data_IF_414775326901
#
_entry.id   IF_414775326901
#
_cell.length_a   1.000
_cell.length_b   1.000
_cell.length_c   1.000
_cell.angle_alpha   90.00
_cell.angle_beta   90.00
_cell.angle_gamma   90.00
#
_symmetry.space_group_name_H-M   'P 1'
#
loop_
_entity.id
_entity.type
_entity.pdbx_description
1 polymer ?
#
# COMPACT_ATOMS: atom_id res chain seq x y z
N UNK A 1 -5.94 2.75 22.57
CA UNK A 1 -5.08 3.37 21.53
C UNK A 1 -5.23 4.46 21.97
N UNK A 2 -4.07 5.14 21.81
CA UNK A 2 -3.93 6.98 22.05
C UNK A 2 -4.16 7.59 21.12
N UNK A 3 -5.58 8.46 21.35
CA UNK A 3 -6.12 9.13 20.36
C UNK A 3 -5.22 9.98 19.30
N UNK A 4 -4.57 10.35 19.91
CA UNK A 4 -3.36 11.40 19.08
C UNK A 4 -2.78 10.41 17.53
N UNK A 5 -2.79 9.07 18.16
CA UNK A 5 -2.24 7.88 16.77
C UNK A 5 -3.68 7.76 15.82
N UNK A 6 -4.62 7.61 16.28
CA UNK A 6 -5.81 7.32 15.49
C UNK A 6 -6.09 8.73 15.05
N UNK A 7 -6.04 9.76 15.19
CA UNK A 7 -6.14 11.16 14.43
C UNK A 7 -5.09 11.64 13.54
N UNK A 8 -3.79 10.57 14.13
CA UNK A 8 -2.59 10.94 12.57
C UNK A 8 -2.67 9.49 11.96
N UNK A 9 -3.58 8.69 11.96
CA UNK A 9 -3.68 7.63 10.84
C UNK A 9 -5.22 7.91 9.96
N UNK A 10 -6.34 8.29 11.02
CA UNK A 10 -7.74 8.72 10.40
C UNK A 10 -7.26 10.37 9.43
N UNK A 11 -6.37 11.36 9.40
CA UNK A 11 -5.81 12.36 8.90
C UNK A 11 -5.20 11.86 7.45
N UNK A 12 -5.08 10.32 7.41
CA UNK A 12 -4.46 9.56 6.11
C UNK A 12 -4.90 8.64 5.58
N UNK A 13 -5.90 8.84 4.52
CA UNK A 13 -6.63 7.73 3.82
C UNK A 13 -6.04 6.17 3.80
N UNK A 14 -4.60 6.74 3.57
CA UNK A 14 -3.78 5.10 3.31
C UNK A 14 -3.52 4.43 4.42
N UNK A 15 -3.29 5.18 5.22
CA UNK A 15 -3.03 4.77 6.54
C UNK A 15 -4.09 3.73 7.69
N UNK A 16 -5.51 4.60 7.42
CA UNK A 16 -6.79 3.90 7.47
C UNK A 16 -7.35 2.93 6.65
N UNK A 17 -6.69 2.99 5.14
CA UNK A 17 -7.34 1.50 4.19
C UNK A 17 -6.55 0.51 5.10
N UNK A 18 -4.98 0.67 5.40
CA UNK A 18 -4.02 -0.51 5.78
C UNK A 18 -4.00 -1.03 7.27
N UNK A 19 -4.30 -0.27 7.52
CA UNK A 19 -5.18 -0.09 9.02
C UNK A 19 -6.40 -1.17 9.15
N UNK A 20 -7.38 -1.08 8.21
CA UNK A 20 -8.58 -1.64 8.33
C UNK A 20 -8.28 -2.92 7.99
N UNK A 21 -7.27 -3.33 6.50
CA UNK A 21 -6.83 -4.51 6.36
C UNK A 21 -6.04 -5.43 7.37
N UNK A 22 -5.23 -4.67 8.44
CA UNK A 22 -4.13 -5.23 9.11
C UNK A 22 -4.98 -5.36 10.65
N UNK A 23 -5.59 -5.68 11.45
CA UNK A 23 -6.56 -5.32 12.54
C UNK A 23 -4.96 -5.40 13.55
N UNK A 24 -4.43 -6.54 13.72
CA UNK A 24 -3.14 -6.79 14.17
C UNK A 24 -2.58 -5.63 14.93
N UNK A 25 -2.59 -4.16 13.97
CA UNK A 25 -1.88 -3.05 14.18
C UNK A 25 -2.78 -2.85 15.36
N UNK A 26 -4.16 -2.99 15.81
CA UNK A 26 -4.91 -2.00 16.45
C UNK A 26 -3.91 -2.70 18.47
N UNK A 27 -3.81 -3.94 18.05
CA UNK A 27 -3.52 -4.90 19.40
C UNK A 27 -2.00 -4.09 19.34
N UNK A 28 -0.91 -4.16 18.28
CA UNK A 28 0.79 -3.53 18.57
C UNK A 28 0.68 -2.16 19.31
N UNK A 29 -0.41 -1.14 18.08
CA UNK A 29 -0.46 0.45 18.93
C UNK A 29 -1.23 0.33 19.58
N UNK A 30 -1.87 -0.38 20.42
CA UNK A 30 -2.53 -0.32 21.77
C UNK A 30 -1.26 -0.98 23.03
N UNK A 31 -0.75 -1.29 22.49
CA UNK A 31 -0.07 -1.87 23.85
C UNK A 31 1.65 -1.01 23.32
N UNK A 32 2.20 -1.14 22.50
CA UNK A 32 3.17 -0.06 22.34
C UNK A 32 2.72 1.29 21.31
N UNK A 33 2.80 2.60 22.11
CA UNK A 33 2.71 3.72 21.23
C UNK A 33 3.79 4.29 20.64
N UNK A 34 4.76 3.58 20.59
CA UNK A 34 6.21 3.77 20.38
C UNK A 34 6.50 2.99 18.81
N UNK A 35 4.97 1.76 18.82
CA UNK A 35 5.41 1.14 17.42
C UNK A 35 4.51 2.00 15.95
N UNK A 36 4.43 3.13 16.43
CA UNK A 36 3.59 3.91 15.62
C UNK A 36 4.46 4.23 14.35
N UNK A 37 5.68 4.00 14.60
CA UNK A 37 6.95 4.52 13.57
C UNK A 37 6.87 3.20 13.01
N UNK A 38 6.96 1.81 13.03
CA UNK A 38 7.05 0.80 12.20
C UNK A 38 5.57 1.05 11.85
N UNK A 39 4.97 0.83 11.97
CA UNK A 39 3.06 1.14 11.41
C UNK A 39 3.54 1.71 9.84
N UNK A 40 4.00 3.00 10.03
CA UNK A 40 4.37 4.35 9.14
C UNK A 40 5.40 3.54 8.02
N UNK A 41 6.51 3.01 8.55
CA UNK A 41 7.45 2.28 7.47
C UNK A 41 6.34 1.14 6.98
N UNK A 42 5.84 0.21 7.29
CA UNK A 42 5.19 -0.39 6.87
C UNK A 42 4.59 -0.43 5.92
N UNK A 43 3.66 0.63 6.09
CA UNK A 43 2.46 1.06 5.53
C UNK A 43 3.23 1.83 4.12
N UNK A 44 4.18 2.27 4.03
CA UNK A 44 5.10 2.93 3.37
C UNK A 44 5.56 1.74 1.97
N UNK A 45 6.16 0.83 2.83
CA UNK A 45 7.14 -0.05 2.13
C UNK A 45 5.45 -1.03 1.32
N UNK A 46 4.23 -1.32 1.75
CA UNK A 46 3.31 -2.18 1.33
C UNK A 46 2.83 -1.23 0.29
N UNK A 47 2.66 0.12 0.45
CA UNK A 47 2.18 1.52 -0.72
C UNK A 47 3.05 1.29 -1.31
N UNK A 48 4.41 1.53 -1.85
CA UNK A 48 5.77 1.68 -2.55
C UNK A 48 5.50 0.08 -3.40
N UNK A 49 5.32 -0.95 -3.07
CA UNK A 49 5.49 -2.40 -3.47
C UNK A 49 3.95 -2.39 -4.27
N UNK A 50 3.03 -1.60 -3.58
CA UNK A 50 1.66 -2.05 -4.35
C UNK A 50 1.58 -0.80 -5.32
N UNK A 51 2.31 0.09 -5.60
CA UNK A 51 2.57 1.30 -6.87
C UNK A 51 3.52 0.80 -7.85
N UNK A 52 5.01 0.21 -7.24
CA UNK A 52 6.09 -0.50 -8.22
C UNK A 52 5.17 -1.98 -9.05
N UNK A 53 4.33 -2.63 -8.26
CA UNK A 53 3.97 -3.46 -8.95
C UNK A 53 2.56 -3.46 -10.09
N UNK A 54 2.04 -2.57 -9.73
CA UNK A 54 0.75 -1.50 -11.31
C UNK A 54 1.89 -1.12 -12.41
N UNK A 55 2.90 -0.38 -11.51
CA UNK A 55 3.72 -0.25 -13.34
C UNK A 55 4.47 -1.20 -13.70
N UNK A 56 4.75 -2.16 -13.28
CA UNK A 56 5.04 -3.22 -13.76
C UNK A 56 3.88 -3.88 -14.89
N UNK A 57 2.33 -4.40 -13.97
CA UNK A 57 1.64 -4.67 -14.91
C UNK A 57 0.97 -3.80 -16.21
N UNK A 58 0.98 -2.64 -15.95
CA UNK A 58 0.99 -1.55 -16.84
C UNK A 58 1.71 -2.00 -18.12
N UNK A 59 3.18 -1.82 -17.82
CA UNK A 59 4.51 -2.04 -18.63
C UNK A 59 3.84 -3.32 -19.44
N UNK A 60 3.83 -4.83 -18.82
CA UNK A 60 2.96 -5.79 -19.27
C UNK A 60 2.40 -5.61 -20.41
N UNK A 61 1.40 -4.89 -20.06
CA UNK A 61 0.07 -4.82 -20.73
C UNK A 61 0.46 -4.00 -22.12
N UNK A 62 0.96 -3.08 -22.11
CA UNK A 62 1.47 -2.28 -23.50
C UNK A 62 2.78 -3.05 -24.13
N UNK A 63 3.53 -4.00 -23.68
CA UNK A 63 4.27 -4.96 -24.26
C UNK A 63 3.46 -5.98 -24.86
N UNK A 64 2.38 -6.38 -24.65
CA UNK A 64 1.48 -7.19 -24.91
C UNK A 64 0.61 -7.06 -25.80
N UNK A 65 0.50 -5.56 -25.98
CA UNK A 65 -0.57 -4.75 -26.81
C UNK A 65 0.36 -4.86 -28.47
N UNK A 66 1.29 -4.16 -27.94
CA UNK A 66 2.43 -4.14 -29.09
C UNK A 66 2.54 -5.22 -29.72
N UNK A 67 2.89 -6.27 -28.94
CA UNK A 67 3.06 -7.64 -29.39
C UNK A 67 1.93 -8.08 -30.86
N UNK A 68 0.88 -8.24 -30.12
CA UNK A 68 -0.26 -8.67 -30.82
C UNK A 68 -0.39 -7.64 -32.40
N UNK A 69 -0.65 -6.41 -31.70
CA UNK A 69 -0.10 -5.73 -33.48
C UNK A 69 0.39 -5.87 -34.25
N UNK A 70 1.91 -6.16 -33.53
CA UNK A 70 3.19 -6.82 -34.67
C UNK A 70 2.76 -7.58 -35.51
N UNK A 71 1.88 -9.00 -34.52
CA UNK A 71 1.59 -9.73 -34.98
C UNK A 71 0.48 -10.00 -36.13
N UNK A 72 -0.37 -8.96 -35.77
CA UNK A 72 -1.88 -8.83 -36.44
C UNK A 72 -1.59 -8.19 -37.93
N UNK A 73 -0.38 -7.36 -37.84
CA UNK A 73 -0.25 -6.68 -38.99
C UNK A 73 1.19 -7.35 -39.91
N UNK A 74 1.25 -8.38 -40.03
CA UNK A 74 1.94 -9.22 -40.52
C UNK A 74 1.89 -10.30 -41.41
#
# INVERSE_FOLDING_TARGET
MDASILKKIYANELYLRYLRYNPKWYLILNENPGAYKEFEQTVKIATKQTASDKIDNFRRQVDFINGVIRYLNS
#
